data_IF_377723324227
#
_entry.id   IF_377723324227
#
_cell.length_a   1.000
_cell.length_b   1.000
_cell.length_c   1.000
_cell.angle_alpha   90.00
_cell.angle_beta   90.00
_cell.angle_gamma   90.00
#
_symmetry.space_group_name_H-M   'P 1'
#
loop_
_entity.id
_entity.type
_entity.pdbx_description
1 polymer ?
#
# COMPACT_ATOMS: atom_id res chain seq x y z
N UNK A 1 26.92 20.82 -19.30
CA UNK A 1 25.77 21.31 -18.71
C UNK A 1 24.94 19.72 -19.17
N UNK A 2 24.68 19.06 -18.07
CA UNK A 2 24.62 17.34 -18.00
C UNK A 2 23.10 16.78 -18.21
N UNK A 3 21.93 17.45 -18.68
CA UNK A 3 20.66 17.40 -18.57
C UNK A 3 19.77 16.05 -17.91
N UNK A 4 21.30 15.46 -18.21
CA UNK A 4 20.60 13.44 -18.24
C UNK A 4 20.50 13.33 -16.55
N UNK A 5 21.60 13.78 -15.69
CA UNK A 5 22.02 13.39 -14.58
C UNK A 5 20.94 14.35 -13.21
N UNK A 6 20.87 15.39 -13.99
CA UNK A 6 19.82 16.11 -13.37
C UNK A 6 18.14 15.95 -13.00
N UNK A 7 18.03 15.76 -14.60
CA UNK A 7 16.39 14.93 -14.82
C UNK A 7 16.48 13.60 -13.93
N UNK A 8 17.54 12.62 -13.89
CA UNK A 8 17.30 11.45 -13.10
C UNK A 8 17.33 11.62 -11.79
N UNK A 9 18.18 12.57 -11.25
CA UNK A 9 17.95 12.91 -9.66
C UNK A 9 16.73 13.53 -9.11
N UNK A 10 16.25 14.17 -9.85
CA UNK A 10 14.62 14.67 -9.57
C UNK A 10 13.67 13.84 -9.78
N UNK A 11 13.94 12.97 -10.40
CA UNK A 11 12.84 12.27 -10.91
C UNK A 11 13.29 10.67 -9.06
N UNK A 12 14.20 10.89 -9.03
CA UNK A 12 14.52 10.26 -7.74
C UNK A 12 13.72 10.37 -6.76
N UNK A 13 14.35 11.81 -6.28
CA UNK A 13 13.83 12.35 -4.62
C UNK A 13 12.20 12.52 -5.34
N UNK A 14 11.24 12.90 -6.55
CA UNK A 14 9.78 13.01 -6.04
C UNK A 14 9.55 11.60 -6.41
N UNK A 15 10.26 10.57 -6.80
CA UNK A 15 9.53 8.84 -6.28
C UNK A 15 10.13 8.99 -4.57
N UNK A 16 10.58 9.57 -4.55
CA UNK A 16 11.14 9.67 -2.44
C UNK A 16 10.18 10.22 -1.68
N UNK A 17 9.39 11.42 -1.90
CA UNK A 17 8.76 11.96 -1.76
C UNK A 17 7.27 11.44 -1.93
N UNK A 18 6.82 10.70 -3.19
CA UNK A 18 5.64 9.87 -3.40
C UNK A 18 5.68 8.55 -2.66
N UNK A 19 6.72 7.97 -2.06
CA UNK A 19 6.89 7.00 -1.16
C UNK A 19 6.58 7.37 0.26
N UNK A 20 7.33 8.38 0.92
CA UNK A 20 6.64 9.42 2.33
C UNK A 20 5.51 9.63 2.39
N UNK A 21 5.03 10.38 1.25
CA UNK A 21 3.39 10.94 1.29
C UNK A 21 2.36 9.54 1.57
N UNK A 22 2.66 8.61 0.21
CA UNK A 22 2.00 6.84 0.21
C UNK A 22 1.93 6.27 2.18
N UNK A 23 3.55 6.45 2.29
CA UNK A 23 3.57 5.66 3.61
C UNK A 23 2.41 6.42 4.79
N UNK A 24 2.99 7.57 4.85
CA UNK A 24 2.00 8.50 5.83
C UNK A 24 0.59 8.29 5.95
N UNK A 25 0.17 8.04 4.60
CA UNK A 25 -1.54 7.60 4.38
C UNK A 25 -1.47 6.45 5.05
N UNK A 26 -1.06 5.22 4.84
CA UNK A 26 -0.78 3.85 5.25
C UNK A 26 -0.64 4.24 7.09
N UNK A 27 0.08 4.93 7.57
CA UNK A 27 -0.07 5.12 8.67
C UNK A 27 -1.01 5.58 9.57
N UNK A 28 -1.89 6.42 8.71
CA UNK A 28 -2.44 7.25 9.65
C UNK A 28 -3.83 6.29 9.62
N UNK A 29 -4.43 5.51 8.69
CA UNK A 29 -4.75 4.73 8.47
C UNK A 29 -4.90 3.63 9.11
N UNK A 30 -3.76 2.41 9.25
CA UNK A 30 -3.42 2.20 10.25
C UNK A 30 -3.33 2.16 11.90
N UNK A 31 -3.20 3.09 11.73
CA UNK A 31 -3.15 3.79 13.40
C UNK A 31 -4.45 3.81 13.71
N UNK A 32 -5.55 4.16 13.01
CA UNK A 32 -6.72 4.54 13.06
C UNK A 32 -7.38 2.91 13.34
N UNK A 33 -7.43 1.82 12.78
CA UNK A 33 -7.59 0.89 13.00
C UNK A 33 -7.01 -0.29 14.11
N UNK A 34 -5.73 0.34 13.80
CA UNK A 34 -5.05 -0.44 15.27
C UNK A 34 -5.33 -0.09 16.64
N UNK A 35 -5.57 0.99 16.83
CA UNK A 35 -5.78 1.75 17.82
C UNK A 35 -7.28 1.64 17.90
N UNK A 36 -8.20 1.64 17.11
CA UNK A 36 -9.62 1.72 16.91
C UNK A 36 -10.18 0.63 17.06
N UNK A 37 -10.56 0.24 18.67
CA UNK A 37 -10.77 -1.14 18.93
C UNK A 37 -12.68 -1.70 18.16
N UNK A 38 -13.00 -0.43 17.58
CA UNK A 38 -13.93 -0.64 17.09
C UNK A 38 -14.40 -1.67 15.60
N UNK A 39 -12.84 -1.44 15.33
CA UNK A 39 -12.61 -2.35 14.06
C UNK A 39 -12.29 -3.50 14.24
N UNK A 40 -11.50 -4.15 15.02
CA UNK A 40 -11.10 -5.28 15.49
C UNK A 40 -12.11 -6.33 16.39
N UNK A 41 -12.45 -5.44 17.59
CA UNK A 41 -13.06 -6.05 18.41
C UNK A 41 -14.24 -6.09 18.51
N UNK A 42 -15.46 -5.05 17.94
CA UNK A 42 -17.37 -5.17 18.09
C UNK A 42 -17.44 -5.36 16.67
N UNK A 43 -17.07 -6.47 16.05
CA UNK A 43 -17.15 -6.80 14.47
C UNK A 43 -17.51 -5.78 13.55
N UNK A 44 -16.58 -4.67 13.74
CA UNK A 44 -16.66 -3.37 12.23
C UNK A 44 -16.03 -4.24 10.81
N UNK A 45 -14.87 -5.55 11.17
CA UNK A 45 -14.97 -6.16 10.18
C UNK A 45 -16.17 -6.33 9.27
N UNK A 46 -16.61 -7.34 10.54
CA UNK A 46 -17.66 -8.37 9.70
C UNK A 46 -18.97 -7.25 8.85
N UNK A 47 -19.03 -5.95 9.62
CA UNK A 47 -19.87 -5.11 9.02
C UNK A 47 -19.36 -4.76 7.68
N UNK A 48 -18.18 -4.17 7.65
CA UNK A 48 -17.37 -3.70 6.47
C UNK A 48 -17.49 -4.76 5.04
N UNK A 49 -17.52 -6.79 5.89
CA UNK A 49 -17.61 -7.38 4.62
C UNK A 49 -18.90 -7.41 4.36
N UNK A 50 -20.10 -7.44 5.04
CA UNK A 50 -21.34 -7.70 4.85
C UNK A 50 -21.77 -6.50 3.71
N UNK A 51 -21.11 -5.32 4.07
CA UNK A 51 -21.51 -4.15 3.22
C UNK A 51 -20.62 -4.29 1.81
N UNK A 52 -19.58 -4.68 2.02
CA UNK A 52 -18.99 -4.95 0.30
C UNK A 52 -19.63 -6.13 -0.83
N UNK A 53 -20.30 -7.09 0.61
CA UNK A 53 -21.07 -8.16 -0.26
C UNK A 53 -22.40 -7.97 -0.45
N UNK A 54 -22.50 -6.33 0.24
CA UNK A 54 -24.30 -6.11 -0.36
C UNK A 54 -24.53 -5.28 -1.99
N UNK A 55 -23.21 -4.62 -2.28
CA UNK A 55 -23.47 -4.01 -3.38
C UNK A 55 -21.93 -4.04 -4.27
N UNK A 56 -20.64 -3.80 -3.79
CA UNK A 56 -19.37 -3.81 -4.14
C UNK A 56 -18.69 -5.00 -4.55
N UNK A 57 -18.90 -6.24 -4.07
CA UNK A 57 -17.48 -7.39 -4.19
C UNK A 57 -17.96 -8.44 -5.74
N UNK A 58 -16.93 -8.55 -6.05
CA UNK A 58 -17.18 -9.11 -7.58
C UNK A 58 -17.33 -10.41 -7.13
N UNK A 59 -18.38 -11.42 -8.28
CA UNK A 59 -19.32 -12.84 -8.02
C UNK A 59 -17.67 -13.90 -7.50
N UNK A 60 -17.04 -13.50 -7.95
CA UNK A 60 -15.90 -14.50 -7.61
C UNK A 60 -15.31 -14.63 -6.34
N UNK A 61 -15.31 -12.91 -6.08
CA UNK A 61 -14.77 -12.89 -4.61
C UNK A 61 -15.99 -13.15 -3.45
N UNK A 62 -16.97 -12.95 -3.64
CA UNK A 62 -17.88 -13.31 -2.75
C UNK A 62 -18.44 -14.66 -1.72
N UNK A 63 -17.95 -15.61 -2.50
CA UNK A 63 -17.55 -17.05 -1.86
C UNK A 63 -16.36 -16.99 -0.93
N UNK A 64 -15.18 -16.29 -1.11
CA UNK A 64 -14.17 -15.93 -0.42
C UNK A 64 -14.14 -14.97 0.77
N UNK A 65 -14.94 -14.14 0.51
CA UNK A 65 -15.23 -13.42 1.88
C UNK A 65 -16.44 -14.29 3.19
N UNK A 66 -17.35 -14.69 2.20
CA UNK A 66 -18.35 -15.66 2.81
C UNK A 66 -17.37 -16.75 3.62
N UNK A 67 -16.75 -18.05 2.59
CA UNK A 67 -16.28 -19.24 3.39
C UNK A 67 -14.95 -18.90 4.08
N UNK A 68 -13.95 -17.85 3.94
CA UNK A 68 -12.69 -17.67 4.47
C UNK A 68 -12.74 -16.77 5.48
N UNK A 69 -12.92 -15.24 4.99
CA UNK A 69 -12.83 -14.15 6.04
C UNK A 69 -13.38 -14.43 6.63
N UNK A 70 -14.84 -14.33 6.67
CA UNK A 70 -16.46 -14.09 7.82
C UNK A 70 -15.67 -15.09 9.01
N UNK A 71 -15.37 -16.67 8.90
CA UNK A 71 -15.06 -17.45 10.01
C UNK A 71 -13.59 -16.68 10.95
N UNK A 72 -12.83 -16.34 10.12
CA UNK A 72 -11.78 -15.72 10.96
C UNK A 72 -11.81 -14.32 10.49
N UNK A 73 -13.02 -13.52 10.70
CA UNK A 73 -13.08 -11.93 10.92
C UNK A 73 -12.01 -11.12 11.33
N UNK A 74 -11.86 -11.60 12.70
CA UNK A 74 -11.42 -11.13 13.70
C UNK A 74 -9.61 -11.10 13.49
N UNK A 75 -8.95 -12.19 13.18
CA UNK A 75 -7.69 -12.57 12.61
C UNK A 75 -7.31 -11.72 11.62
N UNK A 76 -8.24 -11.76 10.13
CA UNK A 76 -7.98 -11.16 8.93
C UNK A 76 -8.05 -9.35 9.48
N UNK A 77 -9.09 -9.21 10.44
CA UNK A 77 -9.22 -7.55 10.76
C UNK A 77 -7.84 -7.36 11.30
N UNK A 78 -7.09 -7.99 12.20
CA UNK A 78 -5.94 -7.61 12.47
C UNK A 78 -4.62 -7.69 11.95
N UNK A 79 -4.39 -8.72 10.98
CA UNK A 79 -3.93 -9.18 9.90
C UNK A 79 -3.94 -7.52 8.64
N UNK A 80 -5.26 -7.29 8.83
CA UNK A 80 -4.79 -6.00 7.61
C UNK A 80 -4.44 -4.91 8.48
N UNK A 81 -5.00 -4.97 10.00
CA UNK A 81 -5.02 -3.50 10.27
C UNK A 81 -2.90 -3.33 10.92
N UNK A 82 -2.44 -4.57 10.95
CA UNK A 82 -1.25 -4.56 11.31
C UNK A 82 -0.02 -4.46 10.03
N UNK A 83 -1.16 -5.22 8.98
CA UNK A 83 -0.28 -5.01 7.80
C UNK A 83 -0.31 -3.45 6.64
N UNK A 84 -1.24 -3.06 7.05
CA UNK A 84 -1.45 -1.49 6.41
C UNK A 84 -0.93 -0.37 7.29
N UNK A 85 -0.33 -0.48 8.39
CA UNK A 85 0.60 -0.38 9.46
C UNK A 85 1.86 -0.57 9.50
N UNK A 86 1.89 -1.61 8.73
CA UNK A 86 3.85 -2.03 8.76
C UNK A 86 4.14 -1.80 7.44
N UNK A 87 3.48 -1.61 6.52
CA UNK A 87 3.32 -1.28 5.14
C UNK A 87 3.69 0.32 5.28
N UNK A 88 3.41 1.06 5.92
CA UNK A 88 2.70 2.78 5.83
C UNK A 88 4.56 2.71 6.51
N UNK A 89 5.34 2.07 7.70
CA UNK A 89 6.27 2.45 8.44
C UNK A 89 7.70 1.60 7.71
N UNK A 90 7.29 0.96 6.74
CA UNK A 90 8.36 -0.17 5.66
C UNK A 90 8.30 1.95 5.02
N UNK A 91 7.25 1.77 4.47
CA UNK A 91 7.07 2.88 3.21
C UNK A 91 7.59 4.35 3.70
N UNK A 92 7.69 4.56 4.85
CA UNK A 92 8.30 5.99 5.30
C UNK A 92 9.95 5.64 5.78
N UNK A 93 9.88 4.59 6.36
CA UNK A 93 11.74 4.29 6.81
C UNK A 93 12.53 4.01 5.69
N UNK A 94 11.69 3.43 4.50
CA UNK A 94 12.82 3.37 3.16
C UNK A 94 13.29 1.39 3.76
N UNK A 95 12.72 1.20 4.55
CA UNK A 95 13.42 -0.67 4.95
C UNK A 95 12.45 -1.21 3.94
N UNK A 96 12.97 -2.08 3.45
CA UNK A 96 11.98 -3.60 3.18
C UNK A 96 10.79 -2.53 1.64
N UNK A 97 10.98 -1.14 1.24
CA UNK A 97 10.30 -0.64 0.33
C UNK A 97 9.84 -1.76 -1.15
N UNK A 98 10.20 -2.69 -1.19
CA UNK A 98 10.64 -3.58 -2.16
C UNK A 98 8.82 -4.60 -2.13
N UNK A 99 9.32 -4.97 -0.73
CA UNK A 99 8.42 -6.30 -0.44
C UNK A 99 7.04 -5.80 0.11
N UNK A 100 7.24 -4.47 1.09
CA UNK A 100 6.35 -3.21 1.38
C UNK A 100 5.34 -3.21 0.21
N UNK A 101 5.87 -2.62 -1.50
CA UNK A 101 5.02 -2.10 -2.11
C UNK A 101 4.45 -3.62 -2.92
N UNK A 102 5.04 -4.63 -2.21
CA UNK A 102 4.97 -5.60 -3.33
C UNK A 102 3.55 -6.65 -2.71
N UNK A 103 3.17 -6.29 -1.11
CA UNK A 103 2.33 -6.65 -0.07
C UNK A 103 1.33 -5.94 -0.40
N UNK A 104 1.52 -4.51 -0.29
CA UNK A 104 0.64 -2.97 -0.60
C UNK A 104 -0.01 -3.37 -2.05
N UNK A 105 0.51 -3.63 -2.91
CA UNK A 105 -0.31 -4.01 -4.26
C UNK A 105 -0.81 -4.96 -4.00
N UNK A 106 -0.53 -6.12 -3.80
CA UNK A 106 -1.50 -7.19 -3.18
C UNK A 106 -2.75 -6.86 -2.38
N UNK A 107 -2.65 -5.92 -1.32
CA UNK A 107 -3.89 -5.94 -0.76
C UNK A 107 -4.99 -4.46 -1.11
N UNK A 108 -4.21 -3.59 -1.98
CA UNK A 108 -5.02 -2.82 -2.96
C UNK A 108 -5.79 -3.53 -4.04
N UNK A 109 -5.25 -4.87 -4.36
CA UNK A 109 -6.09 -5.48 -5.35
C UNK A 109 -6.67 -6.27 -4.59
N UNK A 110 -6.65 -6.66 -3.44
CA UNK A 110 -7.72 -7.50 -3.35
C UNK A 110 -8.68 -6.85 -2.38
N UNK A 111 -8.64 -5.52 -2.26
CA UNK A 111 -9.78 -4.48 -1.63
C UNK A 111 -10.59 -4.43 -3.43
N UNK A 112 -9.56 -3.58 -3.88
CA UNK A 112 -10.49 -3.35 -5.19
C UNK A 112 -11.67 -4.29 -5.81
N UNK A 113 -10.79 -5.61 -5.98
CA UNK A 113 -12.03 -6.50 -6.29
C UNK A 113 -12.66 -7.48 -5.08
N UNK A 114 -12.90 -7.05 -4.07
CA UNK A 114 -13.59 -6.74 -2.61
C UNK A 114 -14.83 -5.93 -2.44
N UNK A 115 -14.57 -4.32 -3.18
CA UNK A 115 -15.72 -3.37 -3.05
C UNK A 115 -15.53 -2.68 -4.11
N UNK A 116 -14.92 -2.76 -5.38
CA UNK A 116 -15.43 -1.88 -6.01
C UNK A 116 -16.08 -2.45 -7.53
N UNK A 117 -17.32 -3.25 -7.21
CA UNK A 117 -18.07 -3.99 -8.54
C UNK A 117 -18.98 -2.73 -8.30
N UNK A 118 -19.21 -2.17 -9.69
CA UNK A 118 -20.60 -0.73 -10.03
C UNK A 118 -21.73 -1.88 -10.59
N UNK A 119 -21.45 -2.67 -10.38
CA UNK A 119 -22.41 -4.03 -11.37
C UNK A 119 -22.47 -4.75 -12.78
N UNK A 120 -23.16 -5.46 -13.10
CA UNK A 120 -23.14 -6.03 -14.36
C UNK A 120 -24.18 -5.07 -15.64
N UNK A 121 -23.22 -4.76 -16.40
CA UNK A 121 -23.73 -3.97 -16.90
C UNK A 121 -23.19 -2.04 -16.70
N UNK A 122 -22.65 -1.65 -15.57
CA UNK A 122 -22.08 -0.36 -15.83
C UNK A 122 -20.84 -0.16 -16.73
N UNK A 123 -20.89 1.62 -17.10
CA UNK A 123 -19.93 1.62 -18.37
C UNK A 123 -18.58 1.30 -17.94
N UNK A 124 -17.59 1.24 -18.98
CA UNK A 124 -16.36 1.46 -18.26
C UNK A 124 -15.21 2.05 -17.29
N UNK A 125 -16.29 3.24 -17.48
CA UNK A 125 -15.58 5.12 -16.82
C UNK A 125 -16.16 4.66 -15.33
N UNK A 126 -17.45 3.77 -14.69
CA UNK A 126 -17.59 3.85 -13.60
C UNK A 126 -16.95 2.73 -13.04
N UNK A 127 -16.36 1.72 -13.37
CA UNK A 127 -15.14 0.39 -12.81
C UNK A 127 -14.16 1.36 -12.56
N UNK A 128 -13.57 2.48 -13.53
CA UNK A 128 -12.25 3.13 -12.81
C UNK A 128 -12.82 4.08 -11.91
N UNK A 129 -13.95 4.76 -11.95
CA UNK A 129 -14.62 6.16 -10.65
C UNK A 129 -14.57 5.35 -9.26
N UNK A 130 -15.46 3.72 -9.68
CA UNK A 130 -15.29 3.12 -8.16
C UNK A 130 -14.09 2.86 -7.51
N UNK A 131 -13.25 1.92 -8.41
CA UNK A 131 -11.55 1.59 -8.02
C UNK A 131 -10.78 2.89 -7.45
N UNK A 132 -11.30 4.13 -7.60
CA UNK A 132 -10.82 5.25 -8.01
C UNK A 132 -9.04 5.24 -6.39
N UNK A 133 -9.97 5.27 -5.63
CA UNK A 133 -9.10 5.29 -4.45
C UNK A 133 -8.34 4.28 -4.43
N UNK A 134 -8.28 2.95 -4.82
CA UNK A 134 -7.04 1.58 -4.67
C UNK A 134 -6.79 1.29 -5.63
N UNK A 135 -7.04 1.73 -6.78
CA UNK A 135 -6.15 1.93 -8.40
C UNK A 135 -5.46 3.06 -8.24
N UNK A 136 -5.51 3.93 -7.53
CA UNK A 136 -4.04 5.17 -7.40
C UNK A 136 -3.25 4.47 -6.80
N UNK A 137 -2.84 4.26 -5.31
CA UNK A 137 -2.18 3.83 -4.40
C UNK A 137 -1.75 2.32 -5.32
N UNK A 138 -2.25 1.67 -5.64
CA UNK A 138 -1.56 0.11 -6.46
C UNK A 138 -1.05 0.59 -7.68
N UNK A 139 -1.42 1.85 -8.35
CA UNK A 139 -0.21 2.30 -9.14
C UNK A 139 0.59 2.88 -8.93
N UNK A 140 0.70 3.84 -7.53
CA UNK A 140 1.76 4.19 -6.89
C UNK A 140 2.87 2.83 -6.35
N UNK A 141 2.47 2.08 -5.34
CA UNK A 141 2.74 1.09 -5.67
C UNK A 141 4.25 0.08 -6.72
N UNK A 142 3.20 -0.12 -7.81
CA UNK A 142 3.48 -0.93 -8.61
C UNK A 142 4.84 0.33 -9.51
N UNK A 143 4.89 1.50 -9.57
CA UNK A 143 5.96 2.78 -9.61
C UNK A 143 7.10 2.69 -8.25
N UNK A 144 6.44 2.47 -7.33
CA UNK A 144 7.57 1.68 -6.34
C UNK A 144 8.67 0.26 -6.85
N UNK A 145 7.84 0.04 -7.14
CA UNK A 145 8.21 -1.34 -7.38
C UNK A 145 9.21 -1.60 -8.76
N UNK A 146 8.73 -0.84 -9.61
CA UNK A 146 9.18 -0.67 -11.22
C UNK A 146 10.32 0.21 -10.78
N UNK A 147 10.06 1.26 -10.17
CA UNK A 147 10.91 2.59 -10.16
C UNK A 147 12.57 1.75 -9.15
N UNK A 148 13.12 2.53 -9.24
CA UNK A 148 14.38 3.02 -7.88
C UNK A 148 13.97 3.73 -6.74
N UNK A 149 12.76 3.47 -6.10
CA UNK A 149 12.67 4.17 -4.94
C UNK A 149 13.42 4.01 -3.58
N UNK A 150 14.34 3.08 -3.61
CA UNK A 150 15.27 3.22 -2.99
C UNK A 150 16.53 3.66 -2.85
N UNK A 151 16.92 4.14 -4.52
CA UNK A 151 18.19 5.01 -4.25
C UNK A 151 18.00 6.13 -3.78
N UNK A 152 17.45 6.74 -2.92
CA UNK A 152 17.70 7.86 -2.46
C UNK A 152 16.77 7.90 -1.08
N UNK A 153 17.13 8.64 0.47
CA UNK A 153 16.60 8.71 1.39
C UNK A 153 16.03 7.31 1.75
N UNK A 154 16.67 5.98 1.41
CA UNK A 154 16.78 4.96 2.07
C UNK A 154 17.35 4.76 3.24
N UNK A 155 17.91 3.54 4.16
CA UNK A 155 18.65 3.40 4.83
C UNK A 155 19.84 2.62 4.28
N UNK A 156 19.40 1.71 3.30
CA UNK A 156 20.62 1.36 2.39
C UNK A 156 21.29 2.80 1.93
N UNK A 157 20.92 3.22 1.55
CA UNK A 157 21.43 4.24 0.24
C UNK A 157 22.34 5.26 1.56
N UNK A 158 21.75 5.47 2.94
CA UNK A 158 23.01 6.09 3.79
C UNK A 158 23.95 5.10 4.32
N UNK A 159 23.52 3.59 4.89
CA UNK A 159 24.45 3.05 4.80
C UNK A 159 26.24 2.93 4.22
N UNK A 160 25.18 3.00 2.45
CA UNK A 160 26.42 2.96 1.38
C UNK A 160 26.99 4.49 1.43
N UNK A 161 26.61 5.71 1.55
CA UNK A 161 27.30 6.91 1.57
C UNK A 161 28.82 6.71 2.94
N UNK A 162 27.97 6.10 4.27
CA UNK A 162 28.73 5.62 5.55
C UNK A 162 30.24 4.90 5.29
N UNK A 163 29.86 3.87 4.78
CA UNK A 163 30.57 3.19 3.99
C UNK A 163 31.76 3.78 2.99
N UNK A 164 31.12 4.30 1.92
CA UNK A 164 32.42 5.36 0.97
C UNK A 164 33.26 6.12 1.49
N UNK A 165 32.67 7.13 2.80
CA UNK A 165 33.86 7.78 2.88
C UNK A 165 34.68 7.48 3.86
N UNK A 166 34.22 6.16 4.65
CA UNK A 166 35.48 5.67 5.78
C UNK A 166 36.51 4.89 4.63
N UNK A 167 36.41 4.87 3.31
CA UNK A 167 37.36 4.44 2.87
C UNK A 167 38.07 5.73 1.95
N UNK A 168 37.95 6.48 1.84
CA UNK A 168 38.91 7.85 1.32
C UNK A 168 39.36 8.06 2.68
N UNK A 169 39.27 8.49 4.03
CA UNK A 169 40.05 8.64 5.03
C UNK A 169 40.95 7.77 5.30
N UNK A 170 41.10 6.80 4.53
CA UNK A 170 42.28 5.69 5.10
C UNK A 170 43.43 5.66 3.62
N UNK A 171 43.34 6.66 2.71
CA UNK A 171 44.48 6.83 1.93
C UNK A 171 45.13 8.12 2.02
#
# INVERSE_FOLDING_TARGET
MNLGSDSSARNNYALALLRIGVGIFFLIFGQYKVFGTAFTLHGGFQFWINRFLEGGTYPFMAPILRGFVLPHATAIAFLVAYGELAIGTALVLGVFVRSASFCGLIFMLTMLFSSDYPGVGAAFWQYFGASLSHSVFALCFAAFLMGRADSVWSVKALRKNHAGAGANENQ
#
